data_IF_739860901646
#
_entry.id   IF_739860901646
#
_cell.length_a   1.000
_cell.length_b   1.000
_cell.length_c   1.000
_cell.angle_alpha   90.00
_cell.angle_beta   90.00
_cell.angle_gamma   90.00
#
_symmetry.space_group_name_H-M   'P 1'
#
loop_
_entity.id
_entity.type
_entity.pdbx_description
1 polymer ?
#
# COMPACT_ATOMS: atom_id res chain seq x y z
N UNK A 1 1.25 -15.61 -22.77
CA UNK A 1 2.42 -15.31 -21.84
C UNK A 1 2.38 -15.47 -20.64
N UNK A 2 3.35 -15.87 -19.73
CA UNK A 2 3.30 -16.13 -19.06
C UNK A 2 4.49 -15.17 -17.66
N UNK A 3 3.91 -14.21 -16.92
CA UNK A 3 5.10 -13.47 -16.52
C UNK A 3 5.66 -13.81 -14.77
N UNK A 4 6.42 -13.75 -14.82
CA UNK A 4 7.22 -14.28 -13.22
C UNK A 4 6.91 -13.05 -12.35
N UNK A 5 6.83 -12.39 -10.88
CA UNK A 5 6.52 -11.43 -10.26
C UNK A 5 7.60 -11.59 -9.21
N UNK A 6 8.46 -10.85 -8.57
CA UNK A 6 8.94 -10.78 -7.35
C UNK A 6 9.60 -9.51 -6.85
N UNK A 7 9.00 -10.01 -5.51
CA UNK A 7 8.83 -8.85 -4.48
C UNK A 7 10.49 -7.89 -4.78
N UNK A 8 10.45 -6.72 -4.55
CA UNK A 8 11.42 -5.67 -4.46
C UNK A 8 11.33 -5.49 -3.32
N UNK A 9 12.53 -4.53 -3.49
CA UNK A 9 13.05 -3.55 -1.80
C UNK A 9 12.70 -2.55 -1.79
N UNK A 10 11.07 -2.43 -2.90
CA UNK A 10 10.20 -0.92 -2.59
C UNK A 10 9.17 -1.77 -2.70
N UNK A 11 8.74 -1.90 -1.65
CA UNK A 11 7.23 -2.27 -1.18
C UNK A 11 6.01 -2.80 -1.65
N UNK A 12 6.12 -1.78 -2.68
CA UNK A 12 5.30 -1.87 -3.65
C UNK A 12 4.97 -2.07 -5.40
N UNK A 13 6.65 -1.49 -5.57
CA UNK A 13 7.13 -2.19 -6.87
C UNK A 13 7.30 -3.55 -6.95
N UNK A 14 7.39 -4.60 -8.54
CA UNK A 14 7.59 -5.27 -8.28
C UNK A 14 8.20 -5.92 -9.12
N UNK A 15 9.37 -6.74 -9.32
CA UNK A 15 10.16 -7.34 -10.65
C UNK A 15 9.77 -8.52 -11.41
N UNK A 16 9.90 -8.26 -12.28
CA UNK A 16 9.17 -8.90 -13.73
C UNK A 16 10.14 -9.88 -14.07
N UNK A 17 10.09 -11.10 -14.26
CA UNK A 17 10.77 -11.59 -15.14
C UNK A 17 9.72 -12.64 -16.47
N UNK A 18 10.96 -11.95 -17.34
CA UNK A 18 9.92 -11.89 -18.80
C UNK A 18 11.25 -12.39 -19.81
N UNK A 19 11.04 -13.53 -20.63
CA UNK A 19 12.27 -14.12 -21.72
C UNK A 19 13.71 -13.72 -21.31
N UNK A 20 13.88 -14.09 -19.76
CA UNK A 20 15.39 -14.23 -19.25
C UNK A 20 15.99 -12.72 -19.13
N UNK A 21 14.79 -12.13 -19.21
CA UNK A 21 15.35 -10.26 -19.00
C UNK A 21 14.63 -10.03 -17.74
N UNK A 22 14.85 -8.70 -16.85
CA UNK A 22 14.64 -8.81 -15.63
C UNK A 22 13.69 -7.12 -16.27
N UNK A 23 12.68 -7.23 -15.61
CA UNK A 23 11.79 -5.96 -15.34
C UNK A 23 11.40 -5.10 -14.19
N UNK A 24 11.10 -3.87 -13.82
CA UNK A 24 10.39 -3.04 -12.76
C UNK A 24 9.62 -3.02 -13.40
N UNK A 25 8.07 -3.37 -12.65
CA UNK A 25 7.10 -3.10 -12.57
C UNK A 25 6.68 -1.66 -11.95
N UNK A 26 5.97 -0.76 -12.61
CA UNK A 26 5.83 0.51 -12.07
C UNK A 26 4.22 0.51 -11.68
N UNK A 27 3.79 0.47 -10.33
CA UNK A 27 2.28 0.91 -10.45
C UNK A 27 1.77 2.09 -10.17
N UNK A 28 2.75 3.38 -10.22
CA UNK A 28 1.92 4.62 -10.66
C UNK A 28 1.50 4.65 -11.98
N UNK A 29 2.39 4.27 -13.02
CA UNK A 29 2.18 4.37 -14.67
C UNK A 29 0.31 3.16 -14.59
N UNK A 30 -0.09 2.63 -13.79
CA UNK A 30 -1.11 2.07 -14.03
C UNK A 30 -2.48 3.04 -14.65
N UNK A 31 -2.63 2.09 -15.79
CA UNK A 31 -4.53 2.80 -16.00
C UNK A 31 -5.66 1.97 -16.32
N UNK A 32 -6.40 2.37 -15.94
CA UNK A 32 -7.69 0.97 -15.90
C UNK A 32 -7.52 0.96 -14.02
N UNK A 33 -6.75 1.87 -13.38
CA UNK A 33 -7.15 1.78 -11.70
C UNK A 33 -8.45 0.96 -11.15
N UNK A 34 -9.77 1.53 -11.67
CA UNK A 34 -11.11 0.98 -11.78
C UNK A 34 -11.15 -0.41 -11.31
N UNK A 35 -10.38 -1.18 -11.91
CA UNK A 35 -10.38 -2.24 -12.05
C UNK A 35 -10.42 -3.18 -10.58
N UNK A 36 -9.14 -2.85 -10.19
CA UNK A 36 -8.66 -3.26 -8.48
C UNK A 36 -10.23 -2.50 -7.47
N UNK A 37 -10.92 -1.93 -8.15
CA UNK A 37 -11.99 -1.00 -6.61
C UNK A 37 -13.11 -1.88 -7.47
N UNK A 38 -13.57 -2.95 -8.08
CA UNK A 38 -14.43 -3.29 -8.66
C UNK A 38 -15.02 -3.03 -9.91
N UNK A 39 -14.67 -2.05 -10.35
CA UNK A 39 -14.97 -2.16 -12.00
C UNK A 39 -14.49 -2.80 -12.92
N UNK A 40 -15.13 -2.81 -14.75
CA UNK A 40 -14.67 -3.54 -15.45
C UNK A 40 -14.35 -2.87 -16.35
N UNK A 41 -12.76 -1.95 -16.35
CA UNK A 41 -12.70 -1.42 -17.18
C UNK A 41 -12.51 -2.24 -18.94
N UNK A 42 -12.00 -1.64 -19.86
CA UNK A 42 -12.04 -2.43 -21.21
C UNK A 42 -10.46 -2.74 -21.05
N UNK A 43 -9.68 -2.04 -20.63
CA UNK A 43 -8.33 -2.39 -20.80
C UNK A 43 -7.67 -2.13 -19.33
N UNK A 44 -6.33 -2.78 -19.09
CA UNK A 44 -5.98 -2.22 -17.56
C UNK A 44 -4.52 -2.20 -18.27
N UNK A 45 -3.57 -1.10 -18.15
CA UNK A 45 -2.25 -1.11 -18.82
C UNK A 45 -1.11 -0.88 -17.86
N UNK A 46 0.06 -1.19 -17.94
CA UNK A 46 0.95 -0.83 -16.69
C UNK A 46 2.16 -0.11 -17.36
N UNK A 47 3.29 0.44 -17.12
CA UNK A 47 4.64 0.45 -17.25
C UNK A 47 5.42 -0.73 -16.85
N UNK A 48 6.24 -0.96 -17.89
CA UNK A 48 7.87 -1.74 -17.15
C UNK A 48 9.01 -1.25 -17.54
N UNK A 49 9.86 -1.15 -16.83
CA UNK A 49 11.62 -0.71 -17.15
C UNK A 49 12.63 -1.70 -17.09
N UNK A 50 13.10 -1.85 -18.32
CA UNK A 50 13.91 -3.17 -18.40
C UNK A 50 15.21 -2.85 -17.47
N UNK A 51 15.31 -4.04 -16.87
CA UNK A 51 16.74 -4.10 -15.43
C UNK A 51 17.97 -4.40 -16.63
N UNK A 52 19.12 -4.16 -16.08
CA UNK A 52 20.62 -4.52 -16.44
C UNK A 52 20.46 -5.66 -15.70
N UNK A 53 21.04 -6.70 -16.34
CA UNK A 53 21.44 -8.11 -15.44
C UNK A 53 22.01 -7.55 -14.15
N UNK A 54 23.12 -6.73 -13.95
CA UNK A 54 24.11 -6.12 -13.29
C UNK A 54 23.45 -5.09 -12.22
N UNK A 55 21.95 -5.02 -12.64
CA UNK A 55 21.50 -4.16 -11.40
C UNK A 55 20.70 -4.55 -10.56
N UNK A 56 21.35 -4.46 -9.39
CA UNK A 56 20.85 -5.51 -7.98
C UNK A 56 20.14 -4.20 -7.35
N UNK A 57 19.95 -3.15 -7.46
CA UNK A 57 19.55 -2.03 -6.73
C UNK A 57 18.43 -2.13 -6.11
N UNK A 58 16.94 -3.43 -7.11
CA UNK A 58 15.62 -3.62 -6.83
C UNK A 58 15.84 -4.60 -5.81
N UNK A 59 16.75 -5.66 -5.36
CA UNK A 59 16.49 -7.07 -5.04
C UNK A 59 16.94 -6.87 -3.43
N UNK A 60 16.11 -7.57 -2.98
CA UNK A 60 16.35 -7.76 -1.24
C UNK A 60 17.19 -8.17 -0.99
N UNK A 61 18.70 -7.35 -0.12
CA UNK A 61 19.29 -8.20 0.09
C UNK A 61 19.40 -8.42 1.52
N UNK A 62 20.01 -9.86 1.65
CA UNK A 62 19.83 -10.36 2.90
C UNK A 62 21.29 -10.03 3.32
N UNK A 63 20.99 -9.00 4.16
CA UNK A 63 21.52 -8.39 5.26
C UNK A 63 21.29 -9.54 6.91
N UNK A 64 21.97 -9.63 7.50
CA UNK A 64 22.04 -10.49 8.74
C UNK A 64 21.26 -9.65 9.93
N UNK A 65 21.52 -10.51 11.31
CA UNK A 65 21.54 -11.59 11.84
C UNK A 65 20.32 -12.07 12.83
N UNK A 66 19.45 -11.37 13.11
CA UNK A 66 18.36 -11.46 14.21
C UNK A 66 17.26 -11.83 13.12
N UNK A 67 16.24 -12.98 13.71
CA UNK A 67 15.21 -13.04 12.70
C UNK A 67 14.26 -11.58 12.70
N UNK A 68 14.66 -10.99 11.22
CA UNK A 68 13.49 -9.67 10.97
C UNK A 68 12.35 -9.48 11.79
N UNK A 69 11.26 -10.40 11.84
CA UNK A 69 10.08 -9.94 12.70
C UNK A 69 10.57 -9.52 14.31
N UNK A 70 11.52 -10.20 14.60
CA UNK A 70 12.14 -9.92 16.23
C UNK A 70 13.00 -8.33 16.44
N UNK A 71 13.44 -8.00 15.37
CA UNK A 71 14.12 -7.13 15.49
C UNK A 71 13.53 -5.74 14.92
N UNK A 72 12.07 -5.65 13.82
CA UNK A 72 11.14 -5.28 13.92
C UNK A 72 10.38 -4.94 15.25
N UNK A 73 10.03 -6.14 15.89
CA UNK A 73 9.28 -5.44 17.26
C UNK A 73 9.93 -5.11 18.80
N UNK A 74 11.60 -5.31 17.90
CA UNK A 74 12.45 -4.54 19.57
C UNK A 74 11.48 -3.00 19.41
N UNK A 75 12.47 -2.66 17.93
CA UNK A 75 12.30 -1.12 17.45
C UNK A 75 11.61 -0.82 17.83
N UNK A 76 9.99 -1.40 18.01
CA UNK A 76 8.49 -0.45 17.21
C UNK A 76 7.70 -0.30 18.98
N UNK A 77 8.08 -1.35 19.95
CA UNK A 77 7.82 -1.43 21.33
C UNK A 77 7.80 -0.24 22.14
N UNK A 78 8.92 0.26 22.31
CA UNK A 78 8.88 2.14 22.64
C UNK A 78 8.43 2.83 22.21
N UNK A 79 8.28 2.55 21.02
CA UNK A 79 7.37 3.95 20.28
C UNK A 79 6.01 3.70 20.47
N UNK A 80 5.52 2.43 20.42
CA UNK A 80 3.79 2.40 20.59
C UNK A 80 3.25 2.39 21.89
N UNK A 81 4.28 1.84 23.10
CA UNK A 81 4.24 2.31 24.19
C UNK A 81 4.39 3.39 24.65
N UNK A 82 5.05 4.56 24.02
CA UNK A 82 5.00 6.07 24.41
C UNK A 82 4.17 6.80 23.89
N UNK A 83 3.49 6.51 22.83
CA UNK A 83 2.41 7.23 21.71
C UNK A 83 1.39 6.85 22.43
N UNK A 84 0.84 5.64 23.10
CA UNK A 84 -0.24 5.31 23.13
C UNK A 84 -0.43 6.09 25.11
N UNK A 85 0.78 5.92 25.77
CA UNK A 85 0.37 6.69 26.67
C UNK A 85 0.45 8.14 26.82
N UNK A 86 0.71 8.92 25.74
CA UNK A 86 0.41 10.29 25.31
C UNK A 86 -1.01 10.42 24.94
N UNK A 87 -1.18 9.60 24.04
CA UNK A 87 -2.72 9.82 23.55
C UNK A 87 -3.57 9.26 24.70
N UNK A 88 -3.70 8.68 25.26
CA UNK A 88 -4.53 8.30 26.30
C UNK A 88 -4.59 9.17 27.41
N UNK A 89 -3.37 9.78 27.99
CA UNK A 89 -3.10 10.70 29.01
C UNK A 89 -3.90 12.52 28.39
N UNK A 90 -3.57 12.71 26.67
CA UNK A 90 -4.37 13.85 26.36
C UNK A 90 -5.78 13.05 25.82
N UNK A 91 -6.07 12.34 25.42
CA UNK A 91 -7.65 12.27 25.96
C UNK A 91 -8.45 12.07 26.75
N UNK A 92 -7.90 11.64 28.35
CA UNK A 92 -8.05 11.71 29.40
C UNK A 92 -8.38 13.36 29.65
N UNK A 93 -7.39 13.92 29.79
CA UNK A 93 -7.24 15.21 30.31
C UNK A 93 -7.54 16.09 28.95
N UNK A 94 -8.20 15.85 28.44
CA UNK A 94 -9.48 16.87 27.25
C UNK A 94 -10.60 16.74 27.39
N UNK A 95 -11.07 15.21 27.92
CA UNK A 95 -12.13 15.27 28.29
C UNK A 95 -12.74 14.66 26.63
N UNK A 96 -11.74 14.69 25.46
CA UNK A 96 -12.69 13.62 24.47
C UNK A 96 -13.29 12.51 24.75
N UNK A 97 -13.10 11.77 25.17
CA UNK A 97 -13.20 10.31 25.56
C UNK A 97 -14.89 10.53 25.92
N UNK A 98 -15.13 11.34 26.70
CA UNK A 98 -16.78 11.74 27.13
C UNK A 98 -17.77 12.67 25.58
N UNK A 99 -17.02 13.97 24.69
CA UNK A 99 -17.58 14.24 23.38
C UNK A 99 -17.62 13.35 22.58
N UNK A 100 -18.99 12.84 22.39
CA UNK A 100 -18.94 12.25 20.52
C UNK A 100 -18.19 13.24 19.59
N UNK A 101 -18.35 14.14 19.79
CA UNK A 101 -18.39 15.52 18.38
C UNK A 101 -16.91 14.98 18.10
N UNK A 102 -16.00 15.36 19.31
CA UNK A 102 -14.28 15.57 19.26
C UNK A 102 -14.11 13.67 18.63
N UNK A 103 -14.77 12.77 18.92
CA UNK A 103 -14.15 11.80 18.59
C UNK A 103 -14.43 11.76 17.31
N UNK A 104 -15.20 11.75 16.90
CA UNK A 104 -16.01 12.16 15.20
C UNK A 104 -14.33 12.43 14.59
N UNK A 105 -14.22 14.10 15.00
CA UNK A 105 -13.61 14.97 14.24
C UNK A 105 -12.01 14.10 14.72
N UNK A 106 -11.38 13.56 15.94
CA UNK A 106 -10.07 12.54 15.56
C UNK A 106 -10.40 11.19 15.37
N UNK A 107 -11.14 10.77 14.66
CA UNK A 107 -11.69 9.60 13.95
C UNK A 107 -11.12 9.92 12.51
N UNK A 108 -12.00 11.57 12.14
CA UNK A 108 -12.18 11.57 10.37
C UNK A 108 -10.28 12.06 10.04
N UNK A 109 -9.76 12.79 10.92
CA UNK A 109 -8.37 13.18 11.17
C UNK A 109 -7.31 12.67 10.74
N UNK A 110 -7.48 11.26 11.79
CA UNK A 110 -6.71 10.31 11.92
C UNK A 110 -7.02 9.67 10.31
N UNK A 111 -7.86 9.53 9.63
CA UNK A 111 -7.97 9.06 8.17
C UNK A 111 -7.29 9.49 7.42
N UNK A 112 -7.74 11.35 7.42
CA UNK A 112 -7.13 12.05 6.35
C UNK A 112 -5.49 12.23 6.50
N UNK A 113 -4.72 11.96 8.05
CA UNK A 113 -3.44 11.79 7.91
C UNK A 113 -3.05 10.15 7.50
N UNK A 114 -3.79 9.49 7.48
CA UNK A 114 -3.41 8.24 7.01
C UNK A 114 -3.22 8.09 5.25
N UNK A 115 -4.23 9.02 4.61
CA UNK A 115 -3.79 9.76 3.12
C UNK A 115 -3.08 10.40 3.21
N UNK A 116 -2.43 11.27 3.56
CA UNK A 116 -1.15 12.57 3.43
C UNK A 116 0.13 11.82 3.91
N UNK A 117 0.33 10.17 4.22
CA UNK A 117 0.83 9.54 4.68
C UNK A 117 1.41 8.63 3.55
N UNK A 118 -0.20 8.34 3.11
CA UNK A 118 0.02 7.53 1.60
C UNK A 118 0.67 8.23 0.50
N UNK A 119 0.20 9.65 0.23
CA UNK A 119 0.86 10.59 -0.31
C UNK A 119 2.34 10.49 -0.55
N UNK A 120 2.65 10.73 0.79
CA UNK A 120 4.35 10.72 1.49
C UNK A 120 4.75 10.08 0.88
N UNK A 121 4.46 8.58 1.04
CA UNK A 121 4.94 7.61 0.69
C UNK A 121 5.00 7.22 -0.63
N UNK A 122 4.24 7.12 -1.53
CA UNK A 122 4.27 7.21 -3.37
C UNK A 122 5.56 8.21 -3.38
N UNK A 123 5.48 9.38 -3.25
CA UNK A 123 6.24 10.54 -3.85
C UNK A 123 7.54 10.20 -3.05
N UNK A 124 7.71 8.86 -1.98
CA UNK A 124 8.82 8.55 -1.80
C UNK A 124 9.87 7.26 -2.26
N UNK A 125 8.61 6.20 -2.81
CA UNK A 125 8.99 5.67 -3.61
C UNK A 125 9.49 5.50 -4.92
N UNK A 126 8.69 6.19 -5.46
CA UNK A 126 8.26 6.99 -6.47
C UNK A 126 10.33 7.36 -7.11
N UNK A 127 10.45 8.52 -6.31
CA UNK A 127 11.82 9.41 -6.08
C UNK A 127 12.61 7.99 -6.13
N UNK A 128 12.63 7.22 -5.21
CA UNK A 128 13.68 6.05 -5.27
C UNK A 128 13.53 4.92 -6.04
N UNK A 129 12.39 4.90 -7.13
CA UNK A 129 12.45 4.28 -7.83
C UNK A 129 13.39 5.17 -9.27
N UNK A 130 12.96 6.29 -9.66
CA UNK A 130 13.72 7.30 -10.36
C UNK A 130 15.13 7.44 -10.31
N UNK A 131 15.75 7.08 -8.82
CA UNK A 131 16.66 7.26 -8.48
C UNK A 131 18.04 6.29 -8.96
N UNK A 132 16.86 4.93 -9.45
CA UNK A 132 18.14 3.90 -9.37
C UNK A 132 17.49 2.76 -11.26
N UNK A 133 16.48 3.93 -11.48
CA UNK A 133 16.59 3.57 -13.11
C UNK A 133 17.25 4.60 -14.28
N UNK A 134 18.03 3.54 -15.07
CA UNK A 134 19.26 4.32 -15.89
C UNK A 134 18.20 5.48 -16.91
N UNK A 135 18.15 6.33 -17.32
CA UNK A 135 17.53 7.41 -18.21
C UNK A 135 17.63 6.69 -19.30
N UNK A 136 18.44 5.67 -19.60
CA UNK A 136 18.04 5.01 -20.98
C UNK A 136 18.01 3.57 -20.83
N UNK A 137 16.99 3.45 -20.09
CA UNK A 137 16.17 2.00 -19.82
C UNK A 137 15.20 2.36 -21.05
N UNK A 138 15.27 0.65 -21.61
CA UNK A 138 14.00 0.29 -22.36
C UNK A 138 12.63 0.34 -21.36
N UNK A 139 11.63 0.74 -22.07
CA UNK A 139 10.20 0.76 -21.44
C UNK A 139 9.27 -0.39 -22.19
N UNK A 140 8.87 -0.98 -21.27
CA UNK A 140 7.36 -1.98 -22.11
C UNK A 140 6.32 -1.45 -21.72
N UNK A 141 5.03 -1.46 -22.19
CA UNK A 141 3.78 -1.24 -21.74
C UNK A 141 3.60 -2.46 -21.91
N UNK A 142 2.48 -3.07 -20.92
CA UNK A 142 1.91 -4.42 -20.09
C UNK A 142 0.20 -4.03 -20.68
N UNK A 143 -0.19 -4.59 -21.80
CA UNK A 143 -2.00 -4.75 -21.93
C UNK A 143 -2.35 -5.64 -21.40
N UNK A 144 -3.11 -5.54 -20.62
CA UNK A 144 -4.10 -6.61 -19.80
C UNK A 144 -5.79 -6.45 -20.10
N UNK A 145 -6.37 -7.56 -20.35
CA UNK A 145 -7.73 -7.07 -20.28
C UNK A 145 -8.63 -8.18 -19.00
N UNK A 146 -9.48 -7.31 -18.75
CA UNK A 146 -10.37 -8.03 -17.35
C UNK A 146 -10.92 -9.20 -18.34
N UNK A 147 -11.23 -10.40 -17.02
CA UNK A 147 -11.49 -11.50 -17.51
C UNK A 147 -12.89 -11.89 -17.28
N UNK A 148 -13.70 -10.83 -17.36
CA UNK A 148 -15.03 -10.48 -16.78
C UNK A 148 -15.63 -10.26 -15.79
N UNK A 149 -14.46 -10.78 -14.29
CA UNK A 149 -15.18 -11.21 -13.08
C UNK A 149 -14.66 -9.57 -11.83
N UNK A 150 -15.95 -9.22 -11.67
CA UNK A 150 -15.94 -8.22 -10.35
C UNK A 150 -14.99 -8.59 -9.15
N UNK A 151 -14.22 -7.74 -9.15
CA UNK A 151 -13.44 -8.11 -7.48
C UNK A 151 -13.91 -6.78 -6.70
N UNK A 152 -14.75 -7.55 -5.43
CA UNK A 152 -15.79 -6.80 -4.74
C UNK A 152 -15.01 -6.75 -3.68
N UNK A 153 -13.94 -7.11 -3.24
CA UNK A 153 -13.15 -7.19 -2.27
C UNK A 153 -12.18 -5.74 -1.59
N UNK A 154 -11.19 -5.20 -1.84
CA UNK A 154 -10.75 -4.49 -1.16
C UNK A 154 -11.79 -3.19 -0.68
N UNK A 155 -11.84 -2.43 -1.32
CA UNK A 155 -12.92 -1.42 -1.35
C UNK A 155 -13.96 -1.42 0.29
N UNK A 156 -15.12 -2.23 0.00
CA UNK A 156 -15.95 -3.05 0.67
C UNK A 156 -15.45 -3.37 2.27
N UNK A 157 -14.35 -4.25 2.30
CA UNK A 157 -14.12 -4.63 3.33
C UNK A 157 -13.01 -3.80 4.10
N UNK A 158 -12.28 -2.57 3.70
CA UNK A 158 -11.78 -1.44 4.01
C UNK A 158 -12.84 -0.91 4.59
N UNK A 159 -14.31 -0.30 4.19
CA UNK A 159 -15.25 0.72 4.37
C UNK A 159 -15.93 -0.17 5.76
N UNK A 160 -16.05 -1.06 5.58
CA UNK A 160 -16.50 -2.20 6.35
C UNK A 160 -15.34 -2.59 8.05
N UNK A 161 -14.14 -2.80 8.16
CA UNK A 161 -13.58 -2.53 9.10
C UNK A 161 -14.02 -1.05 9.83
N UNK A 162 -13.61 -0.21 8.76
CA UNK A 162 -13.55 1.49 9.02
C UNK A 162 -14.78 1.88 10.16
N UNK A 163 -15.78 1.56 9.64
CA UNK A 163 -17.21 1.32 10.16
C UNK A 163 -17.02 0.82 11.49
N UNK A 164 -16.80 -0.46 11.72
CA UNK A 164 -16.40 -1.06 13.11
C UNK A 164 -15.49 -0.52 13.99
N UNK A 165 -14.24 0.15 13.79
CA UNK A 165 -13.64 0.35 14.42
C UNK A 165 -14.44 2.23 14.73
N UNK A 166 -14.79 2.89 13.92
CA UNK A 166 -15.45 4.02 14.35
C UNK A 166 -16.94 3.44 15.29
N UNK A 167 -17.26 2.75 15.17
CA UNK A 167 -18.37 2.16 16.51
C UNK A 167 -17.77 1.75 17.81
N UNK A 168 -17.09 1.23 17.30
CA UNK A 168 -16.32 1.15 18.73
C UNK A 168 -15.25 1.84 19.46
N UNK A 169 -14.77 2.87 18.65
CA UNK A 169 -14.21 4.45 19.28
C UNK A 169 -15.01 5.05 19.98
N UNK A 170 -16.45 5.32 19.22
CA UNK A 170 -17.15 6.31 19.77
C UNK A 170 -17.88 5.52 20.76
N UNK A 171 -18.06 3.91 20.83
CA UNK A 171 -18.80 3.61 22.38
C UNK A 171 -17.90 2.93 23.31
N UNK A 172 -16.81 3.39 23.18
CA UNK A 172 -15.72 3.27 24.08
C UNK A 172 -15.18 4.43 25.05
N UNK A 173 -15.62 4.32 26.44
CA UNK A 173 -15.31 5.66 27.31
C UNK A 173 -13.95 5.40 28.33
N UNK A 174 -12.92 4.39 28.09
CA UNK A 174 -11.46 4.08 29.20
C UNK A 174 -10.55 4.30 28.22
N UNK A 175 -10.37 4.89 27.64
CA UNK A 175 -9.55 5.55 27.01
C UNK A 175 -8.56 4.57 25.91
N UNK A 176 -8.63 3.85 26.07
CA UNK A 176 -8.25 2.59 24.64
C UNK A 176 -8.74 2.84 23.63
N UNK A 177 -10.12 3.29 23.47
CA UNK A 177 -10.48 4.23 22.49
C UNK A 177 -9.53 4.98 21.52
N UNK A 178 -8.04 5.11 22.61
CA UNK A 178 -7.00 5.87 21.10
C UNK A 178 -6.15 4.87 20.74
N UNK A 179 -6.06 3.36 21.19
CA UNK A 179 -5.43 2.26 20.54
C UNK A 179 -6.48 1.68 19.02
N UNK A 180 -7.67 1.70 18.91
CA UNK A 180 -8.35 1.71 17.70
C UNK A 180 -7.91 2.92 16.72
N UNK A 181 -8.18 3.85 17.63
CA UNK A 181 -7.70 5.27 16.25
C UNK A 181 -6.41 4.83 15.63
N UNK A 182 -4.98 4.43 16.43
CA UNK A 182 -3.73 3.92 15.70
C UNK A 182 -4.11 3.03 14.65
N UNK A 183 -4.97 1.74 15.25
CA UNK A 183 -4.94 0.42 14.05
C UNK A 183 -6.17 1.47 13.27
N UNK A 184 -6.80 2.06 12.90
CA UNK A 184 -7.94 2.29 12.04
C UNK A 184 -6.69 2.74 11.11
N UNK A 185 -5.85 4.23 11.41
CA UNK A 185 -5.06 4.78 10.72
C UNK A 185 -3.89 3.98 10.23
N UNK A 186 -3.30 2.88 10.72
CA UNK A 186 -2.52 2.05 10.10
C UNK A 186 -3.44 0.88 8.68
N UNK A 187 -4.46 1.00 9.16
CA UNK A 187 -5.59 0.63 8.28
C UNK A 187 -5.84 1.02 7.09
N UNK A 188 -6.01 2.40 7.43
CA UNK A 188 -6.39 3.52 6.28
C UNK A 188 -5.59 3.45 5.91
N UNK A 189 -4.23 3.96 5.52
CA UNK A 189 -2.74 4.23 5.36
C UNK A 189 -2.41 3.03 4.06
N UNK A 190 -2.32 1.66 4.93
CA UNK A 190 -2.73 0.92 4.10
C UNK A 190 -3.41 0.49 2.73
N UNK A 191 -4.48 1.06 2.92
CA UNK A 191 -5.03 0.87 2.08
C UNK A 191 -5.18 2.35 0.83
N UNK A 192 -4.49 3.18 1.32
CA UNK A 192 -4.76 4.19 0.47
C UNK A 192 -3.00 4.39 0.13
N UNK A 193 -2.33 3.20 0.26
CA UNK A 193 -0.90 2.84 -0.38
C UNK A 193 -1.42 2.13 -1.48
N UNK A 194 -2.37 0.97 -1.32
CA UNK A 194 -3.11 -0.07 -2.64
C UNK A 194 -3.73 0.99 -3.70
N UNK A 195 -4.66 1.75 -3.36
CA UNK A 195 -5.63 2.66 -3.92
C UNK A 195 -4.78 3.37 -4.86
N UNK A 196 -3.43 3.85 -4.26
CA UNK A 196 -2.30 4.69 -5.11
C UNK A 196 -1.57 4.00 -6.01
N UNK A 197 -1.39 2.70 -5.42
CA UNK A 197 -0.30 1.99 -6.07
C UNK A 197 -0.74 0.51 -6.44
N UNK A 198 -1.61 0.11 -6.99
CA UNK A 198 -2.48 -1.13 -7.22
C UNK A 198 -1.34 -2.14 -7.37
N UNK A 199 -1.51 -3.45 -6.45
CA UNK A 199 -0.56 -4.82 -6.82
C UNK A 199 -0.56 -4.98 -8.31
N UNK A 200 -0.33 -5.35 -9.21
CA UNK A 200 -0.93 -6.40 -10.08
C UNK A 200 -0.54 -7.84 -10.08
N UNK A 201 0.16 -8.07 -9.25
CA UNK A 201 0.56 -9.90 -9.20
C UNK A 201 -0.83 -10.53 -8.84
N UNK A 202 -0.93 -9.82 -7.47
CA UNK A 202 -2.27 -10.41 -6.91
C UNK A 202 -3.26 -10.49 -7.86
N UNK A 203 -3.17 -9.82 -8.90
CA UNK A 203 -4.85 -9.34 -9.77
C UNK A 203 -4.63 -10.12 -11.28
N UNK A 204 -3.36 -10.72 -11.13
CA UNK A 204 -2.70 -11.60 -12.78
C UNK A 204 -3.30 -12.64 -12.83
N UNK A 205 -3.66 -13.65 -12.40
CA UNK A 205 -4.79 -14.70 -12.61
C UNK A 205 -6.15 -14.33 -13.13
N UNK A 206 -6.73 -13.35 -13.26
CA UNK A 206 -7.68 -12.39 -13.18
C UNK A 206 -7.65 -12.02 -14.47
N UNK A 207 -6.56 -11.11 -14.63
CA UNK A 207 -6.36 -10.50 -16.16
C UNK A 207 -5.70 -11.15 -16.96
N UNK A 208 -6.10 -10.72 -18.32
CA UNK A 208 -5.19 -11.75 -19.15
C UNK A 208 -4.16 -10.87 -19.75
N UNK A 209 -2.73 -11.25 -20.32
CA UNK A 209 -2.30 -10.38 -20.62
C UNK A 209 -2.09 -10.63 -22.50
N UNK A 210 -2.85 -9.30 -22.79
CA UNK A 210 -2.99 -9.47 -24.53
C UNK A 210 -1.91 -9.42 -25.27
N UNK A 211 -0.88 -8.43 -24.94
CA UNK A 211 0.46 -7.55 -25.49
C UNK A 211 1.06 -7.27 -24.72
N UNK A 212 2.48 -7.41 -25.55
CA UNK A 212 3.64 -6.11 -24.56
C UNK A 212 4.08 -5.38 -25.78
N UNK A 213 3.79 -4.20 -25.68
CA UNK A 213 4.69 -3.00 -26.46
C UNK A 213 5.70 -1.68 -25.83
N UNK A 214 6.50 -2.16 -26.72
CA UNK A 214 7.96 -1.31 -26.20
C UNK A 214 7.83 0.37 -27.12
N UNK A 215 7.43 1.16 -25.63
CA UNK A 215 7.56 2.71 -25.59
C UNK A 215 9.06 3.15 -26.64
#
# INVERSE_FOLDING_TARGET
>A
MELKFKYSNIAVFRIVEFKNKSYILDPTTIRGKSYFFGSLPKEVTAEMVELSPSNDSFRIKSKTPIGAPTAIAIMVQPLVGISHTLMKDAFISWGINQQILMKVVLFAFSVFLSYLMAVFYEKSAVRKFESRVPQNSKRCRLVFEPKGKRMIDWWYITLGINTVCLAFFIGLNSGYESAILVINGIISWWFFVILRMPQIPEYYKTLTLTEIEEL
#
